data_IF_790951955078
#
_entry.id   IF_790951955078
#
_cell.length_a   1.000
_cell.length_b   1.000
_cell.length_c   1.000
_cell.angle_alpha   90.00
_cell.angle_beta   90.00
_cell.angle_gamma   90.00
#
_symmetry.space_group_name_H-M   'P 1'
#
loop_
_entity.id
_entity.type
_entity.pdbx_description
1 polymer ?
#
# COMPACT_ATOMS: atom_id res chain seq x y z
N UNK A 1 2.27 -0.29 13.76
CA UNK A 1 3.23 -0.55 13.50
C UNK A 1 4.64 0.38 14.11
N UNK A 2 5.60 -0.48 14.59
CA UNK A 2 6.62 0.38 14.63
C UNK A 2 7.17 1.32 14.12
N UNK A 3 7.02 1.87 12.64
CA UNK A 3 7.22 2.69 11.62
C UNK A 3 6.37 3.86 11.49
N UNK A 4 5.29 4.48 12.91
CA UNK A 4 4.97 5.69 12.74
C UNK A 4 5.17 6.90 11.97
N UNK A 5 6.33 7.26 12.04
CA UNK A 5 7.25 8.22 12.01
C UNK A 5 6.99 8.33 9.93
N UNK A 6 7.27 7.14 9.33
CA UNK A 6 7.08 6.91 7.89
C UNK A 6 6.55 7.61 7.27
N UNK A 7 7.11 8.46 6.20
CA UNK A 7 6.36 9.16 5.06
C UNK A 7 6.64 8.65 3.83
N UNK A 8 7.05 8.12 3.38
CA UNK A 8 7.27 7.30 2.13
C UNK A 8 7.60 5.83 2.29
N UNK A 9 6.57 5.01 1.42
CA UNK A 9 7.37 3.66 1.86
C UNK A 9 7.22 3.14 0.19
N UNK A 10 8.32 2.19 -0.29
CA UNK A 10 8.04 1.88 -1.52
C UNK A 10 8.70 0.67 -1.62
N UNK A 11 7.98 -0.71 -1.85
CA UNK A 11 8.65 -1.84 -2.55
C UNK A 11 8.29 -2.47 -4.13
N UNK A 12 7.88 -1.28 -4.47
CA UNK A 12 7.70 -1.70 -6.05
C UNK A 12 8.88 -2.43 -7.14
N UNK A 13 8.70 -3.38 -7.69
CA UNK A 13 9.67 -3.90 -8.98
C UNK A 13 10.13 -5.14 -8.05
N UNK A 14 9.53 -5.50 -7.26
CA UNK A 14 9.46 -6.88 -6.62
C UNK A 14 8.93 -8.13 -7.03
N UNK A 15 9.34 -9.41 -6.47
CA UNK A 15 8.20 -10.51 -6.58
C UNK A 15 7.49 -10.99 -5.86
N UNK A 16 6.51 -9.49 -4.92
CA UNK A 16 5.80 -9.62 -3.44
C UNK A 16 4.64 -10.27 -3.93
N UNK A 17 4.10 -11.50 -3.41
CA UNK A 17 2.58 -12.32 -3.52
C UNK A 17 1.85 -11.98 -1.99
N UNK A 18 0.59 -12.01 -2.27
CA UNK A 18 -0.48 -12.50 -1.11
C UNK A 18 -0.99 -10.60 -1.35
N UNK A 19 -1.87 -10.40 -0.39
CA UNK A 19 -2.57 -9.15 -0.41
C UNK A 19 -2.02 -8.40 0.77
N UNK A 20 -2.70 -7.38 -0.29
CA UNK A 20 -2.01 -6.07 0.72
C UNK A 20 -2.48 -6.05 2.35
N UNK A 21 -1.71 -5.88 3.14
CA UNK A 21 -1.74 -5.94 5.00
C UNK A 21 -2.66 -4.61 4.87
N UNK A 22 -4.17 -4.77 5.69
CA UNK A 22 -4.53 -3.72 6.25
C UNK A 22 -3.70 -2.77 7.32
N UNK A 23 -3.00 -3.30 7.97
CA UNK A 23 -2.20 -3.10 8.75
C UNK A 23 -1.17 -1.35 8.56
N UNK A 24 -1.24 -1.73 7.26
CA UNK A 24 -0.59 -0.37 6.26
C UNK A 24 -1.13 1.03 6.59
N UNK A 25 -2.85 0.89 7.19
CA UNK A 25 -3.48 1.69 7.41
C UNK A 25 -3.06 2.56 8.81
N UNK A 26 -2.20 1.97 9.55
CA UNK A 26 -1.77 2.50 11.05
C UNK A 26 -0.75 3.84 9.97
N UNK A 27 -0.03 4.09 8.97
CA UNK A 27 1.18 4.61 8.87
C UNK A 27 0.64 6.03 8.30
N UNK A 28 -0.16 6.53 9.04
CA UNK A 28 -1.07 7.59 9.36
C UNK A 28 0.18 8.80 8.63
N UNK A 29 0.56 9.21 9.26
CA UNK A 29 2.08 10.53 8.00
C UNK A 29 1.88 9.81 6.99
N UNK A 30 1.97 8.58 6.34
CA UNK A 30 2.40 8.32 4.74
C UNK A 30 2.02 8.81 3.99
N UNK A 31 2.76 9.81 3.08
CA UNK A 31 2.40 10.89 2.13
C UNK A 31 3.07 9.73 0.60
N UNK A 32 3.88 8.68 0.65
CA UNK A 32 3.19 7.83 -0.84
C UNK A 32 3.70 6.89 -0.60
N UNK A 33 2.92 5.86 -1.01
CA UNK A 33 2.93 4.56 -1.49
C UNK A 33 2.88 3.57 -2.41
N UNK A 34 4.44 3.35 -2.82
CA UNK A 34 4.36 2.42 -3.83
C UNK A 34 4.62 1.07 -3.66
N UNK A 35 3.92 -0.18 -4.06
CA UNK A 35 3.40 -1.42 -4.52
C UNK A 35 3.39 -1.81 -5.89
N UNK A 36 3.55 -0.60 -6.75
CA UNK A 36 3.37 -1.42 -8.35
C UNK A 36 4.50 -2.37 -8.67
N UNK A 37 4.53 -2.77 -9.68
CA UNK A 37 5.20 -3.92 -10.34
C UNK A 37 5.66 -5.16 -9.47
N UNK A 38 4.50 -5.69 -8.94
CA UNK A 38 4.31 -7.17 -8.17
C UNK A 38 3.62 -8.42 -8.29
N UNK A 39 2.97 -9.18 -7.76
CA UNK A 39 2.71 -10.51 -7.71
C UNK A 39 1.46 -10.23 -6.90
N UNK A 40 0.82 -9.31 -6.12
CA UNK A 40 -0.09 -8.81 -5.00
C UNK A 40 -1.77 -9.24 -5.95
N UNK A 41 -1.94 -9.63 -4.92
CA UNK A 41 -3.51 -10.10 -5.15
C UNK A 41 -4.83 -9.12 -4.13
N UNK A 42 -6.02 -9.86 -4.50
CA UNK A 42 -7.10 -9.77 -3.29
C UNK A 42 -7.48 -8.01 -4.07
N UNK A 43 -7.99 -7.39 -2.66
CA UNK A 43 -8.52 -6.10 -2.95
C UNK A 43 -7.67 -4.89 -2.30
N UNK A 44 -7.92 -3.68 -2.22
CA UNK A 44 -7.40 -2.82 -1.45
C UNK A 44 -7.94 -2.52 -0.45
N UNK A 45 -7.38 -2.41 0.61
CA UNK A 45 -7.95 -2.35 2.27
C UNK A 45 -8.57 -1.35 2.02
N UNK A 46 -10.39 -1.16 2.60
CA UNK A 46 -10.81 -0.36 2.68
C UNK A 46 -10.20 0.98 3.99
N UNK A 47 -9.33 0.22 5.12
CA UNK A 47 -8.74 1.00 5.86
C UNK A 47 -7.41 1.86 5.29
N UNK A 48 -7.50 1.82 4.16
CA UNK A 48 -6.28 2.71 3.56
C UNK A 48 -6.83 4.22 3.19
N UNK A 49 -8.48 4.66 3.71
CA UNK A 49 -9.36 5.57 3.68
C UNK A 49 -8.87 6.06 5.46
N UNK A 50 -8.25 5.90 5.98
CA UNK A 50 -7.43 6.45 7.12
C UNK A 50 -5.95 7.06 7.03
N UNK A 51 -5.37 6.68 5.66
CA UNK A 51 -4.34 7.29 4.76
C UNK A 51 -4.58 8.54 4.71
N UNK A 52 -5.17 9.75 5.72
CA UNK A 52 -5.33 11.25 4.98
C UNK A 52 -4.43 11.81 4.35
N UNK A 53 -3.04 11.66 5.26
CA UNK A 53 -1.89 12.20 4.36
C UNK A 53 -1.33 11.63 3.00
N UNK A 54 -1.90 10.76 2.57
CA UNK A 54 -1.56 10.38 1.03
C UNK A 54 -1.57 10.43 0.25
N UNK A 55 -0.79 11.04 -0.50
CA UNK A 55 -0.56 12.04 -1.56
C UNK A 55 -0.60 11.51 -2.98
N UNK A 56 0.37 10.03 -2.89
CA UNK A 56 0.81 9.53 -4.37
C UNK A 56 0.14 8.06 -3.26
N UNK A 57 -0.39 7.06 -4.65
CA UNK A 57 -0.17 5.85 -4.34
C UNK A 57 -0.43 5.16 -5.67
N UNK A 58 0.48 3.80 -5.72
CA UNK A 58 1.02 3.68 -6.83
C UNK A 58 0.92 1.69 -6.68
N UNK A 59 -0.21 1.20 -7.43
CA UNK A 59 -0.19 0.11 -7.80
C UNK A 59 -0.88 -1.04 -8.53
N UNK A 60 -0.20 -0.48 -9.70
CA UNK A 60 -0.48 -1.10 -11.11
C UNK A 60 0.01 -2.52 -11.46
N UNK A 61 0.37 -2.87 -12.04
CA UNK A 61 1.34 -4.20 -12.48
C UNK A 61 1.32 -4.85 -11.47
N UNK A 62 0.08 -5.74 -10.96
CA UNK A 62 -0.44 -6.08 -9.67
C UNK A 62 -1.54 -7.22 -10.28
N UNK A 63 -1.81 -8.20 -9.43
CA UNK A 63 -3.12 -8.98 -9.70
C UNK A 63 -4.70 -8.24 -8.51
N UNK A 64 -4.48 -7.21 -8.46
CA UNK A 64 -5.42 -6.73 -7.47
C UNK A 64 -6.92 -6.50 -8.32
N UNK A 65 -7.97 -7.09 -7.73
CA UNK A 65 -9.36 -6.75 -7.82
C UNK A 65 -10.19 -6.02 -6.89
N UNK A 66 -10.99 -5.38 -7.55
CA UNK A 66 -12.24 -4.94 -6.29
C UNK A 66 -13.05 -4.34 -7.69
N UNK A 67 -14.27 -3.91 -6.95
CA UNK A 67 -15.33 -3.44 -7.53
C UNK A 67 -15.51 -1.84 -7.43
#
# INVERSE_FOLDING_TARGET
GALVDLTHLSVSRNSLTGTIPSELSNLTKLEFLALNENQLSGSIPLSFGSLINLKQLYFHDNQLSGS
#
